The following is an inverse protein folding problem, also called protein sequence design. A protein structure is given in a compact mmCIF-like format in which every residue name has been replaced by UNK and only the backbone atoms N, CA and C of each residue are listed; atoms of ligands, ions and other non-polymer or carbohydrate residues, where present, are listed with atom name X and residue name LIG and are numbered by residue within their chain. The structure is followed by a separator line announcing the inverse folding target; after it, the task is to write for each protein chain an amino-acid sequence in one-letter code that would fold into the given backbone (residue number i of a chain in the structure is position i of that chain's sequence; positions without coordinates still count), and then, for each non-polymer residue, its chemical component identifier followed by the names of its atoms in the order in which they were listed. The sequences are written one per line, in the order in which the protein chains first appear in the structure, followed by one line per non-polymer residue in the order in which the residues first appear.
data_IF_611368638556
#
_entry.id   IF_611368638556
#
_cell.length_a   1.000
_cell.length_b   1.000
_cell.length_c   1.000
_cell.angle_alpha   90.00
_cell.angle_beta   90.00
_cell.angle_gamma   90.00
#
_symmetry.space_group_name_H-M   'P 1'
#
loop_
_entity.id
_entity.type
_entity.pdbx_description
1 polymer ?
#
# COMPACT_ATOMS: atom_id res chain seq x y z
N UNK A 1 13.26 -10.78 4.51
CA UNK A 1 12.21 -9.84 4.01
C UNK A 1 12.73 -8.18 4.12
N UNK A 2 12.72 -7.82 5.22
CA UNK A 2 13.05 -6.37 5.87
C UNK A 2 14.16 -5.48 5.06
N UNK A 3 15.38 -6.27 5.18
CA UNK A 3 16.43 -5.76 4.71
C UNK A 3 16.35 -5.71 3.02
N UNK A 4 16.21 -6.69 2.31
CA UNK A 4 15.55 -6.81 1.08
C UNK A 4 15.12 -5.78 0.95
N UNK A 5 13.70 -5.74 0.97
CA UNK A 5 12.71 -5.13 0.66
C UNK A 5 13.09 -3.26 1.43
N UNK A 6 14.19 -2.95 2.05
CA UNK A 6 14.82 -1.70 2.58
C UNK A 6 15.81 -1.63 1.27
N UNK A 7 16.30 -2.58 0.77
CA UNK A 7 16.97 -2.18 -0.21
C UNK A 7 16.36 -1.40 -1.98
N UNK A 8 15.14 -2.56 -2.15
CA UNK A 8 14.19 -1.93 -2.73
C UNK A 8 13.50 -0.83 -3.10
N UNK A 9 13.70 -0.27 -1.69
CA UNK A 9 12.70 0.94 -1.71
C UNK A 9 13.48 2.08 -1.65
N UNK A 10 15.11 1.75 -0.82
CA UNK A 10 16.23 3.04 -1.12
C UNK A 10 16.52 3.26 -2.74
N UNK A 11 16.54 1.89 -3.53
CA UNK A 11 16.86 2.08 -4.75
C UNK A 11 15.82 2.84 -5.43
N UNK A 12 14.65 2.57 -5.50
CA UNK A 12 13.57 3.35 -5.67
C UNK A 12 13.57 4.74 -5.74
N UNK A 13 13.57 5.37 -4.24
CA UNK A 13 13.91 6.63 -3.37
C UNK A 13 14.97 7.39 -4.37
N UNK A 14 15.78 6.56 -4.42
CA UNK A 14 17.31 7.26 -5.13
C UNK A 14 16.72 7.63 -6.55
N UNK A 15 16.42 6.49 -7.37
CA UNK A 15 15.69 7.25 -9.08
C UNK A 15 14.07 8.31 -8.90
N UNK A 16 13.62 8.13 -7.91
CA UNK A 16 12.59 8.89 -7.54
C UNK A 16 12.81 10.01 -7.40
N UNK A 17 13.84 10.55 -5.82
CA UNK A 17 14.07 11.99 -5.88
C UNK A 17 15.68 12.79 -7.08
N UNK A 18 16.17 11.80 -7.71
CA UNK A 18 16.99 12.40 -8.60
C UNK A 18 17.96 12.70 -8.01
N UNK A 19 18.32 12.85 -6.23
CA UNK A 19 19.38 13.17 -5.62
C UNK A 19 20.02 12.54 -5.47
N UNK A 20 21.32 12.59 -5.47
CA UNK A 20 22.88 12.68 -5.21
C UNK A 20 22.92 12.57 -3.54
N UNK A 21 22.25 11.37 -3.09
CA UNK A 21 22.35 10.93 -1.41
C UNK A 21 23.67 10.34 -1.34
N UNK A 22 24.79 10.93 -0.31
CA UNK A 22 25.55 10.05 0.20
C UNK A 22 25.13 8.58 1.25
N UNK A 23 23.92 8.72 1.75
CA UNK A 23 23.65 7.78 2.06
C UNK A 23 22.92 7.16 1.13
N UNK A 24 22.85 6.88 0.00
CA UNK A 24 22.36 5.92 -1.32
C UNK A 24 23.58 5.85 -1.86
N UNK A 25 25.36 6.36 -1.61
CA UNK A 25 26.33 6.50 -2.62
C UNK A 25 26.97 5.14 -2.66
N UNK A 26 26.54 4.12 -1.73
CA UNK A 26 27.36 2.68 -1.17
C UNK A 26 26.32 1.77 -1.81
N UNK A 27 25.47 2.03 -2.17
CA UNK A 27 24.43 1.03 -2.51
C UNK A 27 24.54 1.13 -4.29
N UNK A 28 24.26 2.07 -4.95
CA UNK A 28 24.54 2.81 -6.44
C UNK A 28 24.96 4.03 -6.56
N UNK A 29 26.16 3.93 -7.89
CA UNK A 29 25.96 5.26 -8.04
C UNK A 29 24.90 6.01 -8.38
N UNK A 30 24.72 7.31 -8.71
CA UNK A 30 23.49 8.24 -8.62
C UNK A 30 23.49 8.67 -10.09
N UNK A 31 24.13 8.56 -11.00
CA UNK A 31 23.97 8.36 -12.09
C UNK A 31 23.51 7.19 -12.97
N UNK A 32 23.89 5.88 -12.51
CA UNK A 32 22.95 4.60 -12.76
C UNK A 32 21.22 4.74 -12.97
N UNK A 33 20.83 4.63 -14.39
CA UNK A 33 19.31 4.40 -14.45
C UNK A 33 19.34 2.77 -14.07
N UNK A 34 18.84 2.62 -13.09
CA UNK A 34 18.46 1.30 -12.08
C UNK A 34 18.26 -0.13 -12.69
N UNK A 35 19.51 -0.87 -12.58
CA UNK A 35 19.50 -2.07 -12.81
C UNK A 35 19.90 -2.80 -11.19
N UNK A 36 19.14 -2.84 -10.49
CA UNK A 36 19.37 -3.66 -9.37
C UNK A 36 19.20 -5.36 -9.47
N UNK A 37 20.03 -5.80 -9.42
CA UNK A 37 19.53 -7.73 -9.21
C UNK A 37 20.42 -8.16 -8.09
N UNK A 38 19.40 -8.81 -7.30
CA UNK A 38 19.48 -9.32 -6.18
C UNK A 38 19.02 -11.08 -6.02
N UNK A 39 20.14 -11.94 -6.44
CA UNK A 39 19.82 -12.89 -6.71
C UNK A 39 19.64 -13.86 -5.33
N UNK A 40 18.85 -14.78 -4.83
CA UNK A 40 18.13 -14.83 -3.59
C UNK A 40 17.52 -16.06 -4.38
N UNK A 41 16.82 -16.74 -3.02
CA UNK A 41 16.30 -17.85 -2.74
C UNK A 41 14.52 -17.84 -2.95
N UNK A 42 13.54 -18.79 -2.85
CA UNK A 42 12.15 -18.70 -2.74
C UNK A 42 11.72 -18.43 -1.47
N UNK A 43 12.13 -18.17 -0.34
CA UNK A 43 11.62 -18.08 0.57
C UNK A 43 11.63 -16.43 0.67
N UNK A 44 12.78 -15.75 -0.05
CA UNK A 44 12.48 -14.31 -0.20
C UNK A 44 11.76 -13.66 -0.80
N UNK A 45 11.24 -14.55 -1.92
CA UNK A 45 9.99 -13.79 -2.57
C UNK A 45 8.98 -14.02 -2.09
N UNK A 46 8.67 -15.01 -1.15
CA UNK A 46 7.71 -15.36 -0.52
C UNK A 46 7.22 -14.17 0.66
N UNK A 47 8.55 -14.26 1.15
CA UNK A 47 8.46 -12.52 2.40
C UNK A 47 8.53 -11.43 1.72
N UNK A 48 8.66 -11.02 0.69
CA UNK A 48 8.58 -10.28 -0.04
C UNK A 48 6.97 -10.26 -0.32
N UNK A 49 5.77 -10.97 -0.96
CA UNK A 49 4.72 -11.09 -1.12
C UNK A 49 4.18 -11.33 0.35
N UNK A 50 4.20 -11.25 1.27
CA UNK A 50 3.59 -11.81 2.93
C UNK A 50 3.45 -9.76 3.18
N UNK A 51 5.01 -9.43 3.00
CA UNK A 51 5.73 -8.07 3.61
C UNK A 51 4.71 -6.82 2.54
N UNK A 52 4.52 -7.55 1.20
CA UNK A 52 3.91 -6.04 0.65
C UNK A 52 2.42 -6.25 0.45
N UNK A 53 1.87 -7.44 1.36
CA UNK A 53 0.38 -8.23 0.91
C UNK A 53 0.04 -8.03 -0.65
N UNK A 54 0.61 -8.83 -1.52
CA UNK A 54 0.50 -8.84 -2.65
C UNK A 54 0.44 -10.32 -2.88
N UNK A 55 -0.27 -10.65 -4.22
CA UNK A 55 -0.45 -12.16 -4.97
C UNK A 55 -0.23 -12.12 -5.96
N UNK A 56 0.60 -13.78 -6.65
CA UNK A 56 0.45 -13.51 -7.83
C UNK A 56 -0.34 -15.03 -8.80
N UNK A 57 -0.25 -14.92 -9.74
CA UNK A 57 -0.73 -16.34 -10.37
C UNK A 57 0.25 -16.17 -11.66
N UNK A 58 1.32 -16.99 -11.69
CA UNK A 58 1.84 -17.10 -13.19
C UNK A 58 1.18 -18.94 -13.59
N UNK A 59 1.06 -19.11 -15.15
CA UNK A 59 0.49 -19.93 -15.97
C UNK A 59 1.53 -21.28 -15.50
N UNK A 60 0.92 -22.61 -15.29
CA UNK A 60 1.68 -23.84 -14.87
C UNK A 60 1.96 -23.83 -13.65
N UNK A 61 1.99 -22.87 -12.26
CA UNK A 61 1.74 -22.68 -10.98
C UNK A 61 0.66 -22.72 -10.10
N UNK A 62 0.39 -23.12 -8.81
CA UNK A 62 -0.21 -22.52 -7.91
C UNK A 62 -0.31 -21.16 -7.40
N UNK A 63 -1.47 -20.71 -7.18
CA UNK A 63 -1.27 -19.09 -6.53
C UNK A 63 -0.26 -18.94 -5.59
N UNK A 64 0.41 -17.99 -5.51
CA UNK A 64 1.87 -17.45 -5.08
C UNK A 64 3.01 -18.47 -4.77
N UNK A 65 2.97 -19.46 -5.49
CA UNK A 65 4.10 -20.59 -5.59
C UNK A 65 5.64 -19.66 -6.23
N UNK A 66 6.48 -19.61 -5.60
CA UNK A 66 8.28 -19.23 -5.85
C UNK A 66 8.09 -20.32 -6.41
N UNK A 67 8.50 -20.32 -8.22
CA UNK A 67 9.48 -21.29 -8.79
C UNK A 67 10.80 -20.97 -9.10
N UNK A 68 11.16 -21.73 -9.60
CA UNK A 68 12.65 -21.67 -10.09
C UNK A 68 12.90 -20.69 -10.67
N UNK A 69 14.02 -19.62 -10.61
CA UNK A 69 14.77 -19.00 -11.64
C UNK A 69 13.90 -17.94 -12.05
N UNK A 70 12.72 -17.65 -11.54
CA UNK A 70 11.87 -16.66 -11.04
C UNK A 70 12.00 -15.36 -10.53
N UNK A 71 11.82 -14.01 -11.34
CA UNK A 71 12.13 -12.80 -11.09
C UNK A 71 10.93 -12.01 -10.19
N UNK A 72 11.09 -11.09 -9.10
CA UNK A 72 10.17 -10.50 -8.64
C UNK A 72 11.02 -9.01 -9.56
N UNK A 73 10.11 -8.45 -10.28
CA UNK A 73 10.86 -7.26 -10.42
C UNK A 73 9.88 -5.61 -10.34
N UNK A 74 10.65 -4.93 -9.51
CA UNK A 74 9.91 -3.35 -9.48
C UNK A 74 10.29 -2.59 -10.78
N UNK A 75 9.35 -1.59 -11.35
CA UNK A 75 9.79 -1.12 -12.36
C UNK A 75 9.18 0.45 -11.91
N UNK A 76 9.76 1.50 -12.13
CA UNK A 76 9.15 2.83 -11.80
C UNK A 76 8.91 3.57 -13.18
N UNK A 77 8.04 4.26 -13.15
CA UNK A 77 7.58 4.58 -14.29
C UNK A 77 6.91 5.69 -14.07
N UNK A 78 6.99 7.30 -15.21
CA UNK A 78 6.56 8.03 -15.06
C UNK A 78 5.14 8.03 -16.16
N UNK A 79 3.82 8.13 -15.47
CA UNK A 79 2.60 8.24 -16.12
C UNK A 79 1.92 9.29 -15.64
N UNK A 80 1.14 9.96 -16.96
CA UNK A 80 1.01 11.29 -16.63
C UNK A 80 1.22 12.24 -15.77
N UNK A 81 2.53 12.27 -15.70
CA UNK A 81 3.08 13.05 -14.56
C UNK A 81 3.39 12.49 -13.05
N UNK A 82 3.10 11.05 -12.87
CA UNK A 82 2.95 10.59 -11.52
C UNK A 82 3.71 9.67 -11.24
N UNK A 83 5.16 9.90 -10.69
CA UNK A 83 5.56 8.20 -10.74
C UNK A 83 4.83 6.77 -9.67
N UNK A 84 5.21 6.34 -10.47
CA UNK A 84 4.17 5.06 -10.26
C UNK A 84 5.26 3.24 -10.17
N UNK A 85 5.14 2.68 -8.88
CA UNK A 85 5.67 1.27 -9.24
C UNK A 85 5.01 0.29 -9.43
N UNK A 86 5.18 -0.38 -10.50
CA UNK A 86 4.70 -1.52 -11.18
C UNK A 86 5.48 -2.56 -10.45
N UNK A 87 4.89 -3.64 -9.92
CA UNK A 87 5.35 -5.00 -9.39
C UNK A 87 4.85 -6.43 -10.64
N UNK A 88 5.73 -7.06 -10.64
CA UNK A 88 5.28 -8.06 -11.62
C UNK A 88 6.58 -9.24 -11.21
N UNK A 89 6.09 -10.52 -11.01
CA UNK A 89 6.46 -11.76 -11.13
C UNK A 89 6.39 -12.61 -12.53
N UNK A 90 7.69 -12.90 -12.44
CA UNK A 90 8.13 -13.20 -13.89
C UNK A 90 8.80 -15.11 -14.40
N UNK A 91 8.08 -15.36 -14.63
CA UNK A 91 8.68 -17.31 -14.40
C UNK A 91 8.40 -18.02 -15.56
N UNK A 92 9.38 -18.67 -16.14
CA UNK A 92 9.36 -19.94 -17.28
C UNK A 92 8.26 -20.55 -16.77
N UNK A 93 7.28 -21.50 -17.09
CA UNK A 93 6.40 -22.51 -17.20
C UNK A 93 6.93 -23.40 -16.87
N UNK A 94 6.46 -24.60 -16.41
CA UNK A 94 6.86 -26.05 -16.49
C UNK A 94 7.21 -26.66 -17.45
N UNK A 95 6.40 -26.16 -18.84
CA UNK A 95 7.06 -26.26 -19.88
C UNK A 95 8.23 -26.69 -20.42
N UNK A 96 8.01 -24.45 -20.34
CA UNK A 96 9.20 -23.92 -21.06
C UNK A 96 10.44 -24.37 -19.75
N UNK A 97 10.32 -24.72 -18.85
CA UNK A 97 11.53 -25.15 -18.01
C UNK A 97 11.87 -26.73 -18.49
N UNK A 98 10.93 -28.03 -18.45
CA UNK A 98 10.94 -29.22 -19.10
C UNK A 98 12.34 -29.33 -20.03
N UNK A 99 11.69 -28.27 -20.93
CA UNK A 99 12.52 -28.52 -22.74
C UNK A 99 13.46 -27.26 -22.66
N UNK A 100 13.91 -27.02 -21.51
CA UNK A 100 15.19 -25.72 -21.56
C UNK A 100 14.84 -24.63 -22.71
N UNK A 101 13.42 -24.21 -22.77
CA UNK A 101 12.97 -23.11 -23.90
C UNK A 101 13.39 -21.93 -23.91
N UNK A 102 14.10 -21.57 -25.10
CA UNK A 102 14.66 -19.85 -25.29
C UNK A 102 13.24 -18.80 -24.98
N UNK A 103 13.26 -17.96 -23.99
CA UNK A 103 12.85 -17.08 -23.94
C UNK A 103 13.35 -15.78 -24.29
N UNK A 104 13.48 -15.87 -25.64
CA UNK A 104 14.01 -14.52 -26.50
C UNK A 104 13.25 -14.23 -27.53
N UNK A 105 12.95 -13.53 -28.68
CA UNK A 105 11.63 -13.71 -29.66
C UNK A 105 12.50 -14.34 -30.40
N UNK A 106 12.09 -15.62 -31.52
CA UNK A 106 10.88 -15.12 -31.95
C UNK A 106 10.41 -16.15 -30.85
N UNK A 107 10.98 -16.86 -29.72
CA UNK A 107 9.94 -18.09 -28.97
C UNK A 107 8.72 -17.29 -27.89
N UNK A 108 8.23 -18.22 -27.21
CA UNK A 108 7.26 -17.62 -26.27
C UNK A 108 8.03 -16.92 -24.78
N UNK A 109 7.33 -15.70 -24.44
CA UNK A 109 8.00 -14.74 -23.15
C UNK A 109 7.61 -16.04 -22.15
N UNK A 110 8.58 -15.84 -20.96
CA UNK A 110 8.02 -16.70 -19.68
C UNK A 110 6.40 -16.29 -19.39
N UNK A 111 5.92 -16.75 -18.81
CA UNK A 111 4.82 -16.12 -17.62
C UNK A 111 4.97 -14.88 -17.08
N UNK A 112 4.32 -13.67 -17.23
CA UNK A 112 4.03 -12.77 -15.93
C UNK A 112 2.97 -12.33 -15.49
N UNK A 113 2.36 -12.06 -14.11
CA UNK A 113 1.51 -11.81 -13.38
C UNK A 113 2.26 -10.10 -12.73
N UNK A 114 1.05 -9.34 -12.94
CA UNK A 114 1.43 -8.29 -12.19
C UNK A 114 0.47 -8.20 -10.76
N UNK A 115 1.37 -8.23 -9.87
CA UNK A 115 0.55 -7.81 -8.45
C UNK A 115 0.79 -6.68 -7.52
N UNK A 116 1.39 -5.65 -8.63
CA UNK A 116 0.98 -4.43 -7.83
C UNK A 116 1.53 -2.85 -9.03
N UNK A 117 0.60 -2.70 -8.66
CA UNK A 117 0.48 -0.83 -9.36
C UNK A 117 0.37 0.31 -8.27
N UNK A 118 0.85 0.96 -8.24
CA UNK A 118 0.37 1.77 -7.48
C UNK A 118 1.34 3.08 -7.32
N UNK A 119 0.72 4.34 -7.01
CA UNK A 119 1.83 5.55 -6.91
C UNK A 119 3.23 5.68 -6.00
N UNK A 120 4.36 5.80 -6.67
CA UNK A 120 5.37 5.98 -5.89
C UNK A 120 5.10 6.53 -4.15
N UNK A 121 4.65 7.10 -3.99
CA UNK A 121 4.06 7.78 -2.22
C UNK A 121 3.63 6.46 -1.41
N UNK A 122 2.17 5.89 -2.02
CA UNK A 122 1.70 4.92 -1.70
C UNK A 122 2.42 3.21 -1.52
N UNK A 123 3.22 3.12 -2.39
CA UNK A 123 3.99 1.94 -2.27
C UNK A 123 5.75 2.28 -1.42
N UNK A 124 5.60 3.83 -1.15
CA UNK A 124 6.67 3.81 -0.44
C UNK A 124 6.29 3.87 1.06
N UNK A 125 5.07 4.00 1.58
CA UNK A 125 4.31 4.48 2.94
C UNK A 125 4.07 2.75 3.13
N UNK A 126 3.65 1.89 2.20
CA UNK A 126 3.13 0.72 1.93
C UNK A 126 4.54 -0.17 2.39
N UNK A 127 5.51 0.20 1.96
CA UNK A 127 6.70 -0.91 2.32
C UNK A 127 7.55 -0.07 3.43
N UNK A 128 7.43 1.07 3.99
CA UNK A 128 8.33 1.82 5.51
C UNK A 128 7.56 0.70 6.93
N UNK A 129 6.09 0.79 6.21
CA UNK A 129 5.59 -0.39 7.16
C UNK A 129 5.59 -1.24 7.72
N UNK A 130 6.34 -1.87 6.20
CA UNK A 130 6.66 -3.60 6.40
C UNK A 130 7.44 -3.67 7.13
N UNK A 131 8.03 -3.00 6.83
CA UNK A 131 9.81 -2.78 7.20
C UNK A 131 10.03 -2.77 8.59
N UNK A 132 10.83 -3.48 9.30
CA UNK A 132 11.14 -3.81 10.43
C UNK A 132 12.43 -2.98 10.65
N UNK A 133 12.81 -2.15 11.44
CA UNK A 133 14.57 -1.11 11.68
C UNK A 133 15.28 -2.43 12.50
N UNK A 134 15.33 -3.23 13.43
CA UNK A 134 15.66 -4.27 13.37
C UNK A 134 16.40 -5.19 12.65
N UNK A 135 15.53 -5.33 11.95
CA UNK A 135 16.01 -5.93 10.38
C UNK A 135 16.87 -5.57 9.46
N UNK A 136 17.22 -3.97 9.83
CA UNK A 136 17.85 -3.90 8.46
C UNK A 136 19.36 -3.34 8.82
N UNK A 137 20.19 -3.88 7.74
CA UNK A 137 21.49 -3.93 8.46
C UNK A 137 22.03 -2.32 8.17
N UNK A 138 23.40 -1.95 8.08
CA UNK A 138 24.30 -0.85 7.68
C UNK A 138 24.61 -1.18 6.37
N UNK A 139 24.44 -0.09 5.61
CA UNK A 139 24.27 1.23 5.85
C UNK A 139 22.53 1.55 5.55
N UNK A 140 21.98 0.94 5.05
CA UNK A 140 20.17 1.35 4.58
C UNK A 140 20.00 1.70 6.23
N UNK A 141 20.06 1.19 7.37
CA UNK A 141 19.26 1.34 8.69
C UNK A 141 19.21 2.52 8.66
N UNK A 142 19.82 4.07 8.47
CA UNK A 142 19.94 5.44 8.88
C UNK A 142 19.00 5.84 8.08
N UNK A 143 19.41 5.97 7.03
CA UNK A 143 17.86 6.47 5.44
C UNK A 143 16.81 5.74 6.09
N UNK A 144 16.34 4.21 6.29
CA UNK A 144 15.06 3.73 6.44
C UNK A 144 14.24 4.80 7.71
N UNK A 145 15.68 4.67 8.50
CA UNK A 145 14.69 5.04 10.09
C UNK A 145 14.25 6.42 10.27
N UNK A 146 15.11 7.60 8.86
CA UNK A 146 14.82 8.99 8.70
C UNK A 146 13.07 9.09 7.68
N UNK A 147 13.34 8.30 6.58
CA UNK A 147 12.00 8.12 6.11
C UNK A 147 10.81 7.97 7.01
N UNK A 148 11.05 6.66 7.87
CA UNK A 148 10.15 6.13 8.95
C UNK A 148 9.71 7.18 9.53
N UNK A 149 10.52 8.06 10.24
CA UNK A 149 10.43 9.38 10.69
C UNK A 149 9.23 10.78 10.24
N UNK A 150 9.88 10.57 9.05
CA UNK A 150 8.80 11.57 7.92
C UNK A 150 7.72 11.26 8.11
N UNK A 151 7.58 9.82 7.60
CA UNK A 151 5.74 9.23 7.55
C UNK A 151 5.12 9.69 9.16
N UNK A 152 5.86 9.28 10.01
CA UNK A 152 5.13 9.26 11.76
C UNK A 152 4.58 10.91 12.11
N UNK A 153 5.55 11.96 11.48
CA UNK A 153 5.04 13.06 11.73
C UNK A 153 3.96 13.69 11.06
N UNK A 154 4.08 13.56 9.76
CA UNK A 154 2.67 13.16 8.89
C UNK A 154 1.44 12.92 8.95
N UNK A 155 1.60 11.56 9.84
CA UNK A 155 0.52 10.57 10.31
C UNK A 155 -0.18 11.98 11.78
N UNK A 156 1.18 11.90 12.37
CA UNK A 156 0.52 13.21 13.72
C UNK A 156 -0.17 14.51 13.17
N UNK A 157 0.46 14.82 12.35
CA UNK A 157 -0.12 16.14 11.70
C UNK A 157 -1.57 16.10 11.15
N UNK A 158 -1.68 15.21 10.38
CA UNK A 158 -3.16 14.84 10.24
C UNK A 158 -4.01 14.53 11.26
N UNK A 159 -4.06 13.73 11.84
CA UNK A 159 -4.83 13.41 13.21
C UNK A 159 -4.95 14.31 14.02
N UNK A 160 -3.78 15.59 14.25
CA UNK A 160 -4.01 17.08 15.17
C UNK A 160 -4.96 17.31 13.97
N UNK A 161 -5.25 17.95 12.55
CA UNK A 161 -5.40 18.68 12.06
C UNK A 161 -7.11 17.96 12.03
N UNK A 162 -7.46 16.60 12.03
CA UNK A 162 -8.63 15.91 11.73
C UNK A 162 -9.05 16.04 13.24
N UNK A 163 -8.63 16.12 14.58
CA UNK A 163 -9.13 16.34 15.85
C UNK A 163 -9.63 18.44 15.74
N UNK A 164 -8.94 18.89 15.63
CA UNK A 164 -8.90 20.15 15.25
C UNK A 164 -10.32 20.76 14.38
N UNK A 165 -9.95 19.74 13.34
CA UNK A 165 -11.86 19.92 12.57
C UNK A 165 -12.93 20.01 13.23
N UNK A 166 -12.93 18.50 14.04
CA UNK A 166 -13.93 18.22 14.79
C UNK A 166 -14.59 18.52 16.03
N UNK A 167 -13.41 19.32 16.83
CA UNK A 167 -13.48 20.51 17.26
C UNK A 167 -13.97 21.67 17.30
N UNK A 168 -13.83 22.29 16.00
CA UNK A 168 -14.81 23.97 15.26
C UNK A 168 -15.98 22.79 14.70
N UNK A 169 -16.06 21.65 14.33
CA UNK A 169 -17.84 21.00 13.66
C UNK A 169 -18.64 20.88 15.43
N UNK A 170 -17.75 20.55 16.39
CA UNK A 170 -18.80 20.49 17.67
C UNK A 170 -18.91 21.83 18.46
N UNK A 171 -18.40 23.13 17.98
CA UNK A 171 -18.84 24.15 18.06
C UNK A 171 -19.49 24.92 17.11
N UNK A 172 -19.63 24.72 16.19
CA UNK A 172 -20.50 24.99 15.51
C UNK A 172 -21.92 24.14 15.28
N UNK A 173 -22.11 23.35 15.93
CA UNK A 173 -23.00 22.51 16.16
C UNK A 173 -23.77 22.91 17.17
N UNK A 174 -23.08 23.62 18.33
CA UNK A 174 -22.98 24.24 19.85
C UNK A 174 -23.97 25.34 19.32
N UNK A 175 -23.45 26.11 18.73
CA UNK A 175 -23.71 27.59 18.17
C UNK A 175 -25.27 27.45 17.56
N UNK A 176 -25.49 26.71 16.47
CA UNK A 176 -26.74 26.34 15.84
C UNK A 176 -27.63 26.18 17.08
N UNK A 177 -27.58 25.28 18.08
CA UNK A 177 -28.55 24.97 19.02
C UNK A 177 -28.91 25.86 19.94
N UNK A 178 -27.63 27.17 20.22
CA UNK A 178 -27.85 28.57 21.26
C UNK A 178 -29.11 29.22 19.77
N UNK A 179 -28.82 29.05 18.92
CA UNK A 179 -29.75 30.24 17.61
C UNK A 179 -30.69 29.47 17.73
N UNK A 180 -30.96 28.67 17.43
CA UNK A 180 -32.23 27.38 17.49
C UNK A 180 -33.27 28.01 18.93
N UNK A 181 -32.31 27.95 20.01
CA UNK A 181 -33.54 28.49 21.07
C UNK A 181 -33.48 29.63 21.23
N UNK A 182 -32.83 30.44 20.83
CA UNK A 182 -32.99 32.01 20.43
C UNK A 182 -34.19 32.55 19.61
N UNK A 183 -34.12 31.61 18.49
CA UNK A 183 -35.50 31.98 17.64
C UNK A 183 -36.64 31.25 18.04
N UNK A 184 -37.33 31.53 18.80
CA UNK A 184 -38.71 31.35 19.89
C UNK A 184 -39.76 31.49 18.50
N UNK A 185 -39.84 30.95 17.26
CA UNK A 185 -40.98 30.45 16.06
C UNK A 185 -41.36 28.88 16.45
N UNK A 186 -42.62 29.00 17.78
CA UNK A 186 -43.13 28.11 18.15
C UNK A 186 -44.61 27.73 16.92
N UNK A 187 -44.26 28.58 15.54
CA UNK A 187 -44.93 28.00 14.40
C UNK A 187 -44.44 27.23 13.26
N UNK A 188 -43.21 26.84 13.79
CA UNK A 188 -42.32 26.18 12.46
C UNK A 188 -42.31 24.90 13.09
N UNK A 189 -42.58 24.11 14.30
CA UNK A 189 -42.31 22.87 14.48
C UNK A 189 -43.40 22.09 14.28
N UNK A 190 -44.72 22.85 14.08
CA UNK A 190 -46.04 22.11 14.15
C UNK A 190 -46.40 21.30 12.47
N UNK A 191 -45.03 21.70 11.37
CA UNK A 191 -45.20 21.04 9.92
C UNK A 191 -44.15 19.64 9.55
N UNK A 192 -43.23 20.07 10.67
CA UNK A 192 -42.18 18.55 10.43
C UNK A 192 -42.33 17.24 11.25
N UNK A 193 -43.31 17.29 11.95
CA UNK A 193 -43.83 15.99 12.92
C UNK A 193 -44.96 15.31 11.77
N UNK A 194 -45.57 16.44 11.04
CA UNK A 194 -46.40 15.14 9.88
C UNK A 194 -46.12 14.50 8.67
N UNK A 195 -44.94 14.78 8.10
CA UNK A 195 -44.38 14.32 7.13
C UNK A 195 -43.21 12.76 7.07
N UNK A 196 -42.91 12.78 8.42
CA UNK A 196 -42.14 11.29 8.55
C UNK A 196 -42.68 10.06 9.36
N UNK A 197 -43.38 9.54 8.30
CA UNK A 197 -44.23 8.28 8.45
C UNK A 197 -43.33 7.77 7.49
N UNK A 198 -42.75 6.39 7.51
CA UNK A 198 -42.28 5.18 6.86
C UNK A 198 -40.44 5.71 6.41
N UNK A 199 -39.58 5.65 7.35
CA UNK A 199 -38.25 4.57 7.36
C UNK A 199 -38.58 3.55 7.61
N UNK A 200 -38.60 2.87 6.62
CA UNK A 200 -38.89 1.36 6.42
C UNK A 200 -38.07 0.61 7.73
N UNK A 201 -38.99 -0.25 8.42
CA UNK A 201 -38.12 -1.34 9.61
C UNK A 201 -36.79 -1.77 9.23
N UNK A 202 -36.72 -2.38 7.67
CA UNK A 202 -36.55 -3.50 6.72
C UNK A 202 -34.75 -2.51 6.54
N UNK A 203 -34.52 -1.06 6.74
CA UNK A 203 -33.26 -0.93 6.46
C UNK A 203 -32.71 -0.23 7.70
N UNK A 204 -33.26 -0.52 8.44
CA UNK A 204 -32.08 -0.60 10.00
C UNK A 204 -31.84 -2.00 10.29
N UNK A 205 -32.26 -3.25 9.85
CA UNK A 205 -32.05 -4.48 10.09
C UNK A 205 -31.08 -4.61 9.44
N UNK A 206 -30.81 -4.38 8.28
CA UNK A 206 -29.67 -4.73 7.21
C UNK A 206 -28.64 -3.23 7.40
N UNK A 207 -28.37 -2.47 8.35
CA UNK A 207 -27.33 -1.88 8.94
C UNK A 207 -27.09 -2.85 10.44
N UNK A 208 -27.65 -3.15 11.40
CA UNK A 208 -27.40 -4.28 12.24
C UNK A 208 -27.16 -5.33 11.96
N UNK A 209 -27.00 -6.21 10.31
CA UNK A 209 -26.41 -7.27 10.42
C UNK A 209 -25.41 -7.21 9.96
N UNK A 210 -24.88 -5.91 9.19
CA UNK A 210 -23.30 -5.80 8.67
C UNK A 210 -22.07 -5.46 10.28
N UNK A 211 -22.73 -4.97 11.10
CA UNK A 211 -22.08 -5.31 12.23
C UNK A 211 -21.58 -6.71 13.35
N UNK A 212 -22.45 -7.56 12.91
CA UNK A 212 -22.56 -8.95 13.46
C UNK A 212 -20.96 -10.12 12.17
N UNK A 213 -20.76 -9.49 11.15
CA UNK A 213 -19.82 -10.17 10.52
C UNK A 213 -18.28 -9.56 10.73
N UNK A 214 -18.08 -8.46 11.07
CA UNK A 214 -17.04 -8.13 11.68
C UNK A 214 -16.09 -8.86 12.90
N UNK A 215 -17.02 -9.61 13.36
CA UNK A 215 -16.28 -10.10 15.21
C UNK A 215 -16.04 -11.46 15.29
N UNK A 216 -15.88 -12.56 13.48
CA UNK A 216 -15.27 -13.61 13.11
C UNK A 216 -14.05 -13.80 12.65
N UNK A 217 -13.40 -13.10 13.22
CA UNK A 217 -11.81 -13.93 12.32
C UNK A 217 -10.76 -13.80 13.56
N UNK A 218 -10.78 -15.28 14.50
CA UNK A 218 -9.88 -15.72 15.27
C UNK A 218 -9.87 -17.14 14.75
N UNK A 219 -8.48 -17.64 15.16
CA UNK A 219 -8.47 -18.92 15.58
C UNK A 219 -8.34 -19.64 13.80
N UNK A 220 -7.62 -20.37 13.33
CA UNK A 220 -6.95 -21.26 12.81
C UNK A 220 -5.58 -21.44 12.95
N UNK A 221 -4.89 -22.33 13.83
CA UNK A 221 -3.14 -22.97 14.04
C UNK A 221 -2.60 -23.20 12.54
#
# INVERSE_FOLDING_TARGET
GSAMLAYILLSLEQVASGAESEDFAQLQPPSSRLFAGIFAHDFNLLYLRRMLGVDWLVDSYAMDAASTGAVMRFDLEVVAGVQRVRGSYIAATLEQQRHAARLVPPFAPPGVSVFLDLPYSQFREKALAAILDRCVPHPMKKPIKRMQQHVGSKLLSDVELARGLRDVALLLLGLCSVLVSSWSCTRCWRSYTAGSERLDSDSVRALLALESEAGSYGLFR
#
